data_IF_570601471476
#
_entry.id   IF_570601471476
#
_cell.length_a   1.000
_cell.length_b   1.000
_cell.length_c   1.000
_cell.angle_alpha   90.00
_cell.angle_beta   90.00
_cell.angle_gamma   90.00
#
_symmetry.space_group_name_H-M   'P 1'
#
loop_
_entity.id
_entity.type
_entity.pdbx_description
1 polymer ?
#
# COMPACT_ATOMS: atom_id res chain seq x y z
N UNK A 1 29.03 40.95 -34.99
CA UNK A 1 28.43 39.60 -34.03
C UNK A 1 28.78 38.66 -35.74
N UNK A 2 30.00 37.69 -36.12
CA UNK A 2 29.79 37.07 -37.27
C UNK A 2 28.79 35.81 -37.57
N UNK A 3 27.60 36.09 -38.32
CA UNK A 3 26.68 34.77 -38.69
C UNK A 3 27.26 33.45 -38.65
N UNK A 4 27.24 32.73 -38.18
CA UNK A 4 27.62 31.27 -38.26
C UNK A 4 27.19 30.54 -39.24
N UNK A 5 28.60 30.45 -40.43
CA UNK A 5 27.68 29.61 -41.58
C UNK A 5 27.34 28.36 -41.77
N UNK A 6 26.06 28.39 -41.51
CA UNK A 6 25.14 26.61 -41.85
C UNK A 6 26.07 26.14 -42.86
N UNK A 7 26.37 24.35 -42.20
CA UNK A 7 26.86 24.06 -43.27
C UNK A 7 25.80 23.14 -43.90
N UNK A 8 25.44 22.36 -45.45
CA UNK A 8 24.93 21.83 -45.95
C UNK A 8 25.41 20.23 -45.72
N UNK A 9 24.70 19.85 -45.50
CA UNK A 9 25.35 17.54 -45.08
C UNK A 9 25.51 17.40 -46.31
N UNK A 10 25.77 15.97 -47.12
CA UNK A 10 25.44 15.58 -47.67
C UNK A 10 24.08 14.57 -48.10
N UNK A 11 23.32 14.30 -47.32
CA UNK A 11 21.99 14.16 -47.11
C UNK A 11 20.81 15.28 -47.46
N UNK A 12 21.25 16.31 -47.54
CA UNK A 12 20.85 18.08 -48.34
C UNK A 12 20.31 18.85 -47.23
N UNK A 13 20.23 18.69 -45.54
CA UNK A 13 19.95 18.84 -44.39
C UNK A 13 21.11 20.20 -44.51
N UNK A 14 20.13 21.21 -43.97
CA UNK A 14 20.85 22.49 -43.21
C UNK A 14 21.27 21.85 -41.26
N UNK A 15 22.54 22.58 -41.41
CA UNK A 15 22.83 21.57 -39.64
C UNK A 15 23.54 23.33 -38.96
N UNK A 16 23.12 23.47 -37.69
CA UNK A 16 23.53 24.53 -37.05
C UNK A 16 24.65 24.18 -36.10
N UNK A 17 25.39 24.64 -35.05
CA UNK A 17 26.22 24.13 -34.18
C UNK A 17 25.70 25.25 -32.76
N UNK A 18 25.10 24.70 -31.56
CA UNK A 18 24.75 25.33 -30.78
C UNK A 18 26.03 25.32 -29.58
N UNK A 19 26.74 26.51 -29.31
CA UNK A 19 27.38 26.12 -27.90
C UNK A 19 26.52 25.66 -26.54
N UNK A 20 26.99 24.64 -25.81
CA UNK A 20 26.26 24.06 -24.52
C UNK A 20 27.30 24.85 -23.11
N UNK A 21 28.36 24.76 -23.35
CA UNK A 21 29.32 25.33 -22.07
C UNK A 21 30.17 24.41 -22.05
N UNK A 22 31.47 24.48 -20.98
CA UNK A 22 32.78 22.93 -21.39
C UNK A 22 33.27 22.67 -22.64
N UNK A 23 33.29 23.71 -23.59
CA UNK A 23 33.11 22.83 -24.66
C UNK A 23 32.41 22.15 -25.65
N UNK A 24 31.04 21.82 -24.75
CA UNK A 24 30.27 21.27 -25.08
C UNK A 24 29.56 21.54 -26.55
N UNK A 25 29.06 20.85 -27.81
CA UNK A 25 28.23 21.23 -28.32
C UNK A 25 26.61 20.66 -29.00
N UNK A 26 25.73 20.92 -29.45
CA UNK A 26 24.49 20.54 -29.80
C UNK A 26 24.36 20.64 -31.22
N UNK A 27 24.26 19.93 -32.16
CA UNK A 27 24.42 20.22 -33.56
C UNK A 27 22.40 19.85 -33.53
N UNK A 28 21.86 20.88 -34.27
CA UNK A 28 20.79 20.90 -35.02
C UNK A 28 20.34 21.32 -36.35
N UNK A 29 19.14 19.97 -36.96
CA UNK A 29 19.35 19.86 -38.58
C UNK A 29 17.83 20.21 -38.50
N UNK A 30 17.78 20.36 -39.98
CA UNK A 30 16.46 20.80 -40.55
C UNK A 30 16.02 21.16 -41.97
N UNK A 31 15.26 21.10 -42.49
CA UNK A 31 15.44 20.62 -44.03
C UNK A 31 15.40 22.16 -44.48
N UNK A 32 14.71 23.15 -43.78
CA UNK A 32 14.88 24.30 -44.37
C UNK A 32 15.09 25.82 -43.28
N UNK A 33 15.80 26.60 -43.88
CA UNK A 33 16.49 27.82 -42.89
C UNK A 33 15.46 28.00 -41.76
N UNK A 34 14.62 28.40 -41.93
CA UNK A 34 13.46 29.26 -41.18
C UNK A 34 12.86 28.10 -40.29
N UNK A 35 13.12 26.46 -40.12
CA UNK A 35 12.66 25.71 -39.14
C UNK A 35 14.13 25.64 -38.41
N UNK A 36 15.38 25.93 -39.29
CA UNK A 36 16.53 25.54 -38.33
C UNK A 36 16.64 26.83 -37.58
N UNK A 37 16.36 28.02 -37.80
CA UNK A 37 16.61 29.03 -37.30
C UNK A 37 15.54 28.98 -36.03
N UNK A 38 14.55 28.57 -35.99
CA UNK A 38 13.78 27.79 -34.88
C UNK A 38 14.06 27.42 -33.89
N UNK A 39 14.74 26.26 -34.18
CA UNK A 39 14.91 24.99 -33.71
C UNK A 39 16.27 25.85 -32.61
N UNK A 40 17.23 26.48 -33.63
CA UNK A 40 18.30 26.98 -32.85
C UNK A 40 17.86 28.17 -31.99
N UNK A 41 16.86 28.79 -31.98
CA UNK A 41 16.34 29.98 -30.82
C UNK A 41 15.92 28.47 -29.57
N UNK A 42 14.61 27.85 -29.98
CA UNK A 42 14.45 26.87 -29.05
C UNK A 42 15.65 25.90 -28.08
N UNK A 43 16.65 26.00 -28.60
CA UNK A 43 17.83 24.87 -28.07
C UNK A 43 18.60 26.30 -26.85
N UNK A 44 18.20 27.46 -27.34
CA UNK A 44 19.22 28.79 -27.00
C UNK A 44 18.39 28.76 -25.49
N UNK A 45 16.86 29.17 -25.67
CA UNK A 45 16.07 29.67 -25.21
C UNK A 45 16.38 28.49 -23.65
N UNK A 46 16.07 27.30 -23.83
CA UNK A 46 16.25 25.81 -23.18
C UNK A 46 17.78 26.46 -22.13
N UNK A 47 18.53 26.46 -22.52
CA UNK A 47 20.13 26.90 -22.50
C UNK A 47 19.88 28.01 -21.56
N UNK A 48 19.48 28.96 -22.17
CA UNK A 48 18.93 30.31 -21.10
C UNK A 48 18.44 30.37 -19.87
N UNK A 49 16.99 29.06 -19.91
CA UNK A 49 16.11 28.78 -18.59
C UNK A 49 16.69 27.57 -17.57
N UNK A 50 18.44 27.61 -17.85
CA UNK A 50 19.47 26.21 -17.49
C UNK A 50 19.13 25.13 -18.12
N UNK A 51 18.35 24.57 -18.66
CA UNK A 51 18.28 23.37 -19.12
C UNK A 51 19.13 22.57 -19.17
N UNK A 52 19.27 21.11 -19.23
CA UNK A 52 20.93 20.53 -19.59
C UNK A 52 20.18 19.87 -21.19
N UNK A 53 20.18 20.36 -22.03
CA UNK A 53 20.48 19.79 -23.57
C UNK A 53 21.04 18.41 -23.89
N UNK A 54 22.06 18.59 -23.04
CA UNK A 54 22.66 17.03 -23.49
C UNK A 54 22.15 15.73 -22.61
N UNK A 55 21.67 16.18 -21.61
CA UNK A 55 20.63 14.72 -21.91
C UNK A 55 19.11 14.40 -21.69
N UNK A 56 18.46 15.92 -22.96
CA UNK A 56 17.48 15.56 -23.66
C UNK A 56 16.63 13.96 -24.19
N UNK A 57 17.97 13.41 -24.66
CA UNK A 57 17.47 12.09 -25.23
C UNK A 57 17.50 10.70 -24.34
N UNK A 58 17.74 10.95 -22.74
CA UNK A 58 17.86 10.01 -21.74
C UNK A 58 16.39 10.05 -21.84
N UNK A 59 15.54 8.82 -21.76
CA UNK A 59 14.19 8.14 -21.84
C UNK A 59 13.53 8.65 -20.44
N UNK A 60 12.47 7.87 -19.95
CA UNK A 60 11.35 8.24 -19.04
C UNK A 60 12.11 7.07 -18.20
N UNK A 61 12.84 5.85 -19.07
CA UNK A 61 12.70 4.73 -18.41
C UNK A 61 14.06 4.71 -17.53
N UNK A 62 14.97 5.44 -18.26
CA UNK A 62 16.46 5.77 -17.96
C UNK A 62 16.34 6.45 -15.91
N UNK A 63 15.73 7.69 -16.75
CA UNK A 63 15.29 8.42 -15.50
C UNK A 63 14.61 7.91 -14.17
N UNK A 64 13.70 6.69 -14.65
CA UNK A 64 12.63 5.99 -13.33
C UNK A 64 13.92 4.95 -12.90
N UNK A 65 14.92 4.74 -13.62
CA UNK A 65 15.65 4.06 -13.20
C UNK A 65 16.68 4.62 -12.21
N UNK A 66 17.29 5.41 -12.59
CA UNK A 66 18.35 6.61 -12.03
C UNK A 66 17.21 7.22 -10.49
N UNK A 67 15.99 7.04 -10.38
CA UNK A 67 14.87 7.44 -9.76
C UNK A 67 14.64 6.35 -8.55
N UNK A 68 14.85 5.21 -9.18
CA UNK A 68 14.70 3.92 -7.69
C UNK A 68 16.01 3.66 -7.29
N UNK A 69 17.41 4.06 -7.98
CA UNK A 69 18.34 3.60 -7.38
C UNK A 69 18.48 4.89 -6.68
N UNK A 70 18.23 6.21 -6.30
CA UNK A 70 18.27 7.14 -5.34
C UNK A 70 17.43 6.87 -3.86
N UNK A 71 16.25 6.07 -4.53
CA UNK A 71 15.30 6.02 -3.43
C UNK A 71 15.83 4.55 -2.76
N UNK A 72 16.46 3.57 -3.46
CA UNK A 72 16.86 2.09 -2.52
C UNK A 72 17.57 2.59 -1.41
N UNK A 73 17.32 1.84 -0.31
CA UNK A 73 17.57 2.04 0.98
C UNK A 73 17.35 3.09 2.01
N UNK A 74 16.56 4.35 1.32
CA UNK A 74 15.97 5.83 2.10
C UNK A 74 14.49 5.30 2.44
N UNK A 75 13.83 4.21 1.73
CA UNK A 75 12.68 3.95 1.78
C UNK A 75 12.43 2.46 2.18
N UNK A 76 11.36 2.32 2.77
CA UNK A 76 11.11 0.78 3.13
C UNK A 76 10.90 0.01 1.98
N UNK A 77 12.16 -1.18 2.06
CA UNK A 77 11.59 -2.74 1.37
C UNK A 77 10.39 -2.92 0.46
N UNK A 78 9.17 -2.73 0.84
CA UNK A 78 7.91 -3.13 0.53
C UNK A 78 7.60 -1.77 -0.43
N UNK A 79 7.55 -0.62 0.43
CA UNK A 79 7.36 0.67 -0.42
C UNK A 79 8.44 0.61 -1.97
N UNK A 80 9.71 0.38 -2.07
CA UNK A 80 10.65 0.34 -3.00
C UNK A 80 10.29 -0.76 -4.02
N UNK A 81 9.72 -2.09 -3.48
CA UNK A 81 8.91 -2.91 -4.42
C UNK A 81 7.65 -2.52 -5.17
N UNK A 82 6.55 -1.75 -4.42
CA UNK A 82 5.86 -0.95 -5.24
C UNK A 82 5.96 0.05 -6.21
N UNK A 83 7.23 0.45 -5.90
CA UNK A 83 7.21 1.46 -6.81
C UNK A 83 8.39 0.52 -7.85
N UNK A 84 9.15 0.01 -7.79
CA UNK A 84 9.65 -1.03 -9.07
C UNK A 84 8.74 -1.81 -9.79
N UNK A 85 7.29 -1.95 -9.07
CA UNK A 85 6.40 -2.58 -10.06
C UNK A 85 5.48 -1.73 -10.47
N UNK A 86 5.40 -0.69 -10.01
CA UNK A 86 5.09 0.64 -11.17
C UNK A 86 5.44 0.93 -12.36
N UNK A 87 6.84 1.04 -11.82
CA UNK A 87 7.79 1.76 -12.94
C UNK A 87 7.87 1.03 -14.42
N UNK A 88 7.94 -0.72 -13.35
CA UNK A 88 7.56 -1.66 -14.94
C UNK A 88 6.40 -1.61 -15.51
N UNK A 89 5.16 -1.60 -14.81
CA UNK A 89 4.17 -1.50 -15.39
C UNK A 89 3.96 0.19 -16.68
N UNK A 90 5.10 1.12 -16.86
CA UNK A 90 4.76 2.09 -17.26
C UNK A 90 5.34 1.47 -18.82
N UNK A 91 6.24 0.59 -19.06
CA UNK A 91 6.74 0.60 -20.16
C UNK A 91 6.42 1.42 -21.70
N UNK A 92 5.07 1.63 -21.23
CA UNK A 92 4.45 2.00 -22.90
C UNK A 92 5.06 3.58 -22.96
N UNK A 93 5.14 4.70 -22.14
CA UNK A 93 6.20 5.29 -22.33
C UNK A 93 7.60 5.60 -21.60
N UNK A 94 8.31 4.12 -21.19
CA UNK A 94 9.34 4.08 -21.09
C UNK A 94 10.92 4.52 -22.19
N UNK A 95 10.73 4.58 -23.36
CA UNK A 95 11.60 4.58 -24.51
C UNK A 95 11.09 6.15 -25.00
N UNK A 96 10.28 7.12 -24.30
CA UNK A 96 10.05 8.14 -24.81
C UNK A 96 11.23 9.34 -24.44
N UNK A 97 11.87 10.28 -24.90
CA UNK A 97 12.79 11.03 -23.84
C UNK A 97 12.08 12.24 -23.15
N UNK A 98 12.48 12.09 -21.78
CA UNK A 98 11.81 12.48 -20.94
C UNK A 98 11.26 13.96 -20.95
N UNK A 99 12.10 14.87 -21.87
CA UNK A 99 12.35 16.08 -22.24
C UNK A 99 10.55 16.31 -23.07
N UNK A 100 10.73 15.64 -23.59
CA UNK A 100 9.25 15.11 -24.80
C UNK A 100 8.05 14.43 -24.02
N UNK A 101 8.08 14.21 -22.93
CA UNK A 101 7.16 13.09 -22.33
C UNK A 101 5.81 14.12 -22.42
N UNK A 102 4.90 14.16 -22.81
CA UNK A 102 3.37 14.56 -23.37
C UNK A 102 2.77 14.17 -21.92
N UNK A 103 1.36 15.48 -22.09
CA UNK A 103 -0.19 14.84 -20.42
C UNK A 103 -0.53 13.86 -21.13
N UNK A 104 -0.63 13.99 -22.32
CA UNK A 104 -0.70 12.90 -23.14
C UNK A 104 -0.84 11.10 -22.76
N UNK A 105 0.69 11.17 -23.48
CA UNK A 105 0.94 10.20 -22.98
C UNK A 105 1.32 9.39 -21.45
N UNK A 106 1.33 10.62 -20.50
CA UNK A 106 0.96 9.67 -19.04
C UNK A 106 -0.56 9.72 -18.74
N UNK A 107 -1.65 10.59 -19.46
CA UNK A 107 -2.85 9.78 -19.38
C UNK A 107 -3.73 8.82 -19.95
N UNK A 108 -2.56 8.46 -20.85
CA UNK A 108 -3.03 7.01 -21.82
C UNK A 108 -2.72 5.81 -20.43
N UNK A 109 -1.54 6.44 -19.83
CA UNK A 109 -1.60 5.24 -18.71
C UNK A 109 -2.35 5.07 -17.57
N UNK A 110 -2.65 6.00 -17.19
CA UNK A 110 -3.91 6.16 -16.20
C UNK A 110 -5.39 5.62 -16.80
N UNK A 111 -5.82 5.90 -18.37
CA UNK A 111 -6.63 5.21 -19.29
C UNK A 111 -6.54 3.92 -19.15
N UNK A 112 -5.23 3.40 -19.36
CA UNK A 112 -5.02 1.84 -19.99
C UNK A 112 -5.20 0.66 -18.63
N UNK A 113 -4.97 1.58 -17.42
CA UNK A 113 -5.09 0.74 -15.85
C UNK A 113 -6.54 1.11 -15.92
N UNK A 114 -7.03 2.04 -15.74
CA UNK A 114 -8.51 2.56 -15.83
C UNK A 114 -9.36 1.12 -16.25
N UNK A 115 -8.96 0.89 -17.67
CA UNK A 115 -10.09 -0.25 -18.21
C UNK A 115 -9.66 -1.13 -17.87
N UNK A 116 -8.31 -1.45 -17.77
CA UNK A 116 -7.93 -2.67 -16.59
C UNK A 116 -8.28 -3.25 -15.22
N UNK A 117 -9.56 -2.31 -15.08
CA UNK A 117 -10.40 -2.31 -13.66
C UNK A 117 -9.50 -1.80 -13.12
N UNK A 118 -7.92 -0.86 -12.56
CA UNK A 118 -7.60 -0.89 -11.20
C UNK A 118 -7.82 0.53 -10.33
N UNK A 119 -7.88 -0.54 -9.08
CA UNK A 119 -8.65 0.66 -7.97
C UNK A 119 -7.85 1.86 -7.89
N UNK A 120 -8.92 3.01 -7.50
CA UNK A 120 -8.83 4.02 -8.11
C UNK A 120 -7.08 4.47 -6.91
N UNK A 121 -7.20 3.84 -5.82
CA UNK A 121 -6.08 4.39 -4.94
C UNK A 121 -4.57 3.73 -5.88
N UNK A 122 -4.86 2.61 -7.12
CA UNK A 122 -3.61 2.16 -7.44
C UNK A 122 -3.45 3.28 -8.69
N UNK A 123 -4.54 3.97 -9.20
CA UNK A 123 -4.04 4.81 -10.21
C UNK A 123 -3.61 6.14 -9.17
N UNK A 124 -3.46 6.75 -8.04
CA UNK A 124 -2.98 7.86 -7.93
C UNK A 124 -1.78 7.18 -7.35
N UNK A 125 -1.22 5.74 -7.08
CA UNK A 125 0.07 5.45 -7.21
C UNK A 125 0.88 5.43 -7.91
N UNK A 126 -0.15 5.69 -9.74
CA UNK A 126 0.75 5.71 -10.73
C UNK A 126 1.17 6.93 -10.84
N UNK A 127 -0.03 8.35 -10.75
CA UNK A 127 0.28 9.22 -10.57
C UNK A 127 1.36 9.92 -9.94
N UNK A 128 1.35 9.55 -8.67
CA UNK A 128 2.56 9.82 -7.71
C UNK A 128 3.90 8.81 -8.13
N UNK A 129 4.09 8.04 -8.38
CA UNK A 129 5.27 7.42 -9.10
C UNK A 129 5.55 8.45 -10.52
N UNK A 130 4.98 8.83 -11.16
CA UNK A 130 5.72 9.43 -12.29
C UNK A 130 5.68 10.89 -12.64
N UNK A 131 4.84 11.35 -11.66
CA UNK A 131 5.32 12.67 -11.08
C UNK A 131 6.47 13.00 -10.06
N UNK A 132 6.78 11.98 -9.55
CA UNK A 132 8.27 11.97 -8.74
C UNK A 132 9.31 12.05 -9.29
N UNK A 133 9.05 10.67 -10.56
CA UNK A 133 10.08 10.63 -11.60
C UNK A 133 10.66 11.74 -12.47
N UNK A 134 9.44 12.90 -13.04
CA UNK A 134 9.15 13.57 -13.85
C UNK A 134 10.15 15.15 -12.78
N UNK A 135 9.73 15.29 -11.60
CA UNK A 135 10.10 15.94 -10.68
C UNK A 135 11.52 15.76 -10.71
N UNK A 136 11.95 14.51 -10.38
CA UNK A 136 13.49 14.25 -10.69
C UNK A 136 14.43 15.23 -11.81
N UNK A 137 13.34 14.75 -12.46
CA UNK A 137 14.38 15.13 -14.13
C UNK A 137 14.11 16.80 -13.93
N UNK A 138 13.27 17.20 -13.56
CA UNK A 138 12.93 18.78 -13.17
C UNK A 138 14.37 19.50 -12.34
N UNK A 139 14.64 18.73 -11.58
CA UNK A 139 15.70 19.16 -10.25
C UNK A 139 16.79 19.00 -10.77
N UNK A 140 17.51 17.63 -11.90
CA UNK A 140 18.11 17.96 -12.47
C UNK A 140 18.55 18.80 -14.00
N UNK A 141 17.18 19.65 -14.19
CA UNK A 141 17.22 20.59 -15.05
C UNK A 141 17.13 20.19 -16.27
N UNK A 142 16.63 18.89 -16.48
CA UNK A 142 16.17 18.09 -17.75
C UNK A 142 15.15 18.62 -18.58
N UNK A 143 13.63 18.73 -17.59
CA UNK A 143 12.37 19.10 -17.77
C UNK A 143 12.30 20.77 -17.05
N UNK A 144 11.19 21.69 -17.87
CA UNK A 144 10.94 22.90 -17.44
C UNK A 144 9.79 22.67 -16.72
N UNK A 145 8.99 21.60 -16.83
CA UNK A 145 7.54 21.33 -16.26
C UNK A 145 7.07 19.54 -16.26
N UNK A 146 6.32 19.68 -15.10
CA UNK A 146 5.94 18.27 -14.86
C UNK A 146 4.60 17.92 -15.70
N UNK A 147 4.40 17.12 -16.93
CA UNK A 147 3.18 16.95 -17.45
C UNK A 147 2.20 15.97 -16.76
N UNK A 148 2.36 15.17 -15.62
CA UNK A 148 1.56 14.32 -15.20
C UNK A 148 0.74 15.78 -13.49
N UNK A 149 0.97 16.77 -13.74
CA UNK A 149 0.34 18.19 -13.23
C UNK A 149 -1.05 18.20 -13.69
N UNK A 150 -1.09 17.71 -15.20
CA UNK A 150 -1.80 17.67 -15.92
C UNK A 150 -3.12 16.31 -16.09
N UNK A 151 -2.73 15.61 -15.48
CA UNK A 151 -3.01 14.39 -15.79
C UNK A 151 -4.96 14.13 -14.43
N UNK A 152 -6.26 13.77 -15.28
CA UNK A 152 -7.38 13.79 -14.68
C UNK A 152 -7.18 11.76 -14.48
N UNK A 153 -7.55 11.86 -13.05
CA UNK A 153 -8.27 10.29 -12.53
C UNK A 153 -9.55 10.48 -12.61
N UNK A 154 -9.81 9.38 -12.83
CA UNK A 154 -11.30 8.80 -13.05
C UNK A 154 -12.00 9.06 -11.38
N UNK A 155 -13.32 9.48 -10.94
CA UNK A 155 -14.33 9.49 -9.74
C UNK A 155 -13.72 7.99 -8.89
N UNK A 156 -13.70 8.56 -7.37
CA UNK A 156 -13.31 7.56 -7.05
C UNK A 156 -14.13 6.27 -6.31
N UNK A 157 -15.65 6.40 -7.22
CA UNK A 157 -16.85 5.33 -6.99
C UNK A 157 -17.23 4.59 -8.14
N UNK A 158 -16.30 4.58 -9.51
CA UNK A 158 -16.13 3.50 -10.65
C UNK A 158 -15.77 2.50 -10.44
N UNK A 159 -15.18 2.12 -9.29
CA UNK A 159 -14.14 0.37 -9.18
C UNK A 159 -14.28 0.46 -7.56
N UNK A 160 -15.29 0.80 -7.10
CA UNK A 160 -14.97 0.24 -5.16
C UNK A 160 -16.29 -0.36 -4.70
N UNK A 161 -17.36 -0.24 -5.85
CA UNK A 161 -18.66 -0.46 -5.35
C UNK A 161 -19.10 -2.37 -4.63
N UNK A 162 -18.01 -3.08 -5.37
CA UNK A 162 -18.03 -4.43 -4.97
C UNK A 162 -17.20 -4.94 -3.39
N UNK A 163 -16.98 -3.61 -3.09
CA UNK A 163 -15.40 -3.53 -2.01
C UNK A 163 -16.58 -3.48 -0.56
N UNK A 164 -16.59 -4.92 0.26
CA UNK A 164 -17.30 -4.32 1.36
C UNK A 164 -16.79 -3.42 2.56
N UNK A 165 -17.03 -2.34 2.98
CA UNK A 165 -16.13 -1.16 3.66
C UNK A 165 -15.80 -1.60 4.56
N UNK A 166 -14.44 -1.32 5.53
CA UNK A 166 -13.55 -1.46 6.15
C UNK A 166 -14.52 -1.17 7.61
N UNK A 167 -14.88 -2.31 8.11
CA UNK A 167 -15.64 -1.85 9.17
C UNK A 167 -15.19 -2.94 10.20
N UNK A 168 -15.86 -2.34 12.00
CA UNK A 168 -15.85 -4.03 12.74
C UNK A 168 -16.69 -4.95 12.64
N UNK A 169 -16.38 -5.76 13.18
CA UNK A 169 -17.44 -7.27 13.01
C UNK A 169 -18.44 -6.63 13.98
N UNK A 170 -19.73 -7.52 12.96
CA UNK A 170 -20.74 -7.58 14.77
C UNK A 170 -20.66 -8.31 15.62
N UNK A 171 -21.23 -7.79 16.97
CA UNK A 171 -21.53 -8.87 17.90
C UNK A 171 -20.99 -10.00 17.70
N UNK A 172 -22.25 -10.39 16.38
CA UNK A 172 -22.24 -12.49 16.28
C UNK A 172 -21.32 -12.50 15.12
N UNK A 173 -20.09 -11.80 14.66
CA UNK A 173 -19.16 -12.15 13.93
C UNK A 173 -18.20 -12.23 14.75
N UNK A 174 -18.06 -11.41 15.64
CA UNK A 174 -17.38 -11.34 17.22
C UNK A 174 -17.40 -12.80 18.16
N UNK A 175 -18.34 -13.22 18.23
CA UNK A 175 -18.89 -14.67 18.56
C UNK A 175 -18.53 -15.99 18.36
N UNK A 176 -18.38 -15.41 16.69
CA UNK A 176 -17.62 -16.70 15.56
C UNK A 176 -16.04 -16.90 16.05
N UNK A 177 -15.36 -15.68 16.22
CA UNK A 177 -14.21 -15.86 16.49
C UNK A 177 -13.78 -15.90 17.47
N UNK A 178 -14.31 -15.96 18.90
CA UNK A 178 -14.45 -16.60 20.36
C UNK A 178 -14.59 -17.69 20.31
N UNK A 179 -15.47 -18.49 19.45
CA UNK A 179 -16.07 -19.89 19.86
C UNK A 179 -14.90 -20.46 19.49
N UNK A 180 -14.90 -21.87 20.69
CA UNK A 180 -13.26 -22.30 20.52
C UNK A 180 -13.40 -23.17 19.23
N UNK A 181 -12.27 -23.23 18.95
CA UNK A 181 -11.65 -23.84 18.10
C UNK A 181 -10.18 -24.33 17.76
N UNK A 182 -9.67 -25.74 17.76
CA UNK A 182 -8.74 -26.02 17.44
C UNK A 182 -7.93 -25.55 16.34
N UNK A 183 -8.46 -24.62 15.43
CA UNK A 183 -7.51 -24.09 14.58
C UNK A 183 -6.30 -23.26 14.82
N UNK A 184 -4.90 -23.55 13.91
CA UNK A 184 -3.73 -22.95 14.40
C UNK A 184 -3.87 -21.15 14.55
N UNK A 185 -4.85 -20.69 13.66
CA UNK A 185 -5.20 -19.26 13.65
C UNK A 185 -6.10 -18.66 14.61
N UNK A 186 -6.54 -19.52 15.75
CA UNK A 186 -7.42 -19.19 16.49
C UNK A 186 -6.56 -17.94 17.70
N UNK A 187 -5.92 -18.64 18.15
CA UNK A 187 -4.68 -17.58 19.22
C UNK A 187 -4.62 -16.07 18.38
N UNK A 188 -3.99 -16.15 17.25
CA UNK A 188 -3.73 -15.09 16.35
C UNK A 188 -4.79 -14.11 16.08
N UNK A 189 -6.10 -14.73 15.88
CA UNK A 189 -7.67 -14.19 16.03
C UNK A 189 -8.09 -13.15 17.24
N UNK A 190 -7.92 -14.26 17.88
CA UNK A 190 -7.98 -13.74 19.76
C UNK A 190 -7.39 -12.45 19.88
N UNK A 191 -6.17 -12.87 20.09
CA UNK A 191 -4.96 -11.74 20.21
C UNK A 191 -5.59 -10.44 19.45
N UNK A 192 -5.66 -10.33 17.77
CA UNK A 192 -6.03 -9.18 17.35
C UNK A 192 -7.30 -8.82 17.68
N UNK A 193 -8.50 -9.19 18.70
CA UNK A 193 -9.47 -8.74 18.67
C UNK A 193 -9.78 -8.06 19.76
N UNK A 194 -8.64 -8.60 21.00
CA UNK A 194 -8.34 -8.08 22.30
C UNK A 194 -7.95 -7.48 22.50
N UNK A 195 -6.46 -7.49 21.75
CA UNK A 195 -4.81 -6.46 22.16
C UNK A 195 -5.09 -6.06 20.52
N UNK A 196 -5.68 -5.54 19.59
CA UNK A 196 -5.36 -5.36 18.77
C UNK A 196 -4.07 -4.76 18.07
N UNK A 197 -3.54 -6.00 17.86
CA UNK A 197 -1.93 -5.84 17.53
C UNK A 197 -2.48 -5.78 15.99
N UNK A 198 -1.26 -4.85 15.06
CA UNK A 198 -1.03 -5.09 13.61
C UNK A 198 -0.17 -6.67 13.87
N UNK A 199 -0.83 -7.65 12.20
CA UNK A 199 -0.21 -8.81 11.98
C UNK A 199 1.12 -8.96 12.17
N UNK A 200 2.28 -7.82 11.69
CA UNK A 200 3.34 -8.04 11.59
C UNK A 200 4.18 -7.92 13.33
N UNK A 201 3.37 -7.33 14.19
CA UNK A 201 3.60 -7.07 15.46
C UNK A 201 3.44 -8.09 16.10
N UNK A 202 2.26 -9.23 15.66
CA UNK A 202 1.91 -10.63 16.32
C UNK A 202 2.60 -11.37 16.07
N UNK A 203 2.90 -11.75 14.57
CA UNK A 203 3.78 -12.66 14.22
C UNK A 203 5.44 -12.55 15.08
N UNK A 204 5.54 -11.47 15.08
CA UNK A 204 6.93 -11.25 16.15
C UNK A 204 6.91 -11.95 17.28
N UNK A 205 5.23 -11.90 17.76
CA UNK A 205 5.35 -11.86 19.59
C UNK A 205 5.93 -13.04 20.28
N UNK A 206 6.85 -13.29 21.03
CA UNK A 206 7.48 -14.04 21.67
C UNK A 206 6.22 -14.39 23.18
N UNK A 207 6.35 -15.69 24.09
CA UNK A 207 5.41 -15.98 24.99
C UNK A 207 6.39 -14.90 26.36
N UNK A 208 7.60 -14.63 26.23
CA UNK A 208 7.98 -13.72 27.07
C UNK A 208 7.68 -12.48 26.90
N UNK A 209 7.03 -12.02 25.45
CA UNK A 209 6.62 -10.64 25.90
C UNK A 209 5.07 -10.25 26.30
N UNK A 210 4.13 -11.72 26.85
CA UNK A 210 3.35 -11.42 27.60
C UNK A 210 3.05 -11.89 28.74
N UNK A 211 2.94 -11.15 29.42
CA UNK A 211 2.52 -11.14 31.18
C UNK A 211 1.16 -11.39 31.96
N UNK A 212 1.20 -12.75 31.90
CA UNK A 212 -0.16 -13.11 32.61
C UNK A 212 -0.91 -12.71 33.57
N UNK A 213 -0.21 -12.70 35.13
CA UNK A 213 -0.45 -11.88 36.00
C UNK A 213 -0.77 -10.60 35.66
N UNK A 214 0.03 -9.78 35.31
CA UNK A 214 -0.29 -8.50 34.81
C UNK A 214 -1.25 -8.33 33.82
N UNK A 215 -1.98 -9.13 33.13
CA UNK A 215 -3.06 -8.79 32.00
C UNK A 215 -2.43 -7.94 30.86
N UNK A 216 -1.24 -8.37 30.71
CA UNK A 216 -0.26 -6.99 29.44
C UNK A 216 0.33 -7.90 28.35
N UNK A 217 0.33 -7.28 27.11
CA UNK A 217 1.58 -7.75 26.02
C UNK A 217 2.29 -6.64 25.60
N UNK A 218 3.54 -6.82 25.65
CA UNK A 218 4.89 -5.94 25.30
C UNK A 218 4.80 -6.37 24.01
N UNK A 219 4.87 -4.34 23.09
CA UNK A 219 4.92 -4.20 22.07
C UNK A 219 6.41 -4.16 21.14
N UNK A 220 7.57 -4.44 20.71
CA UNK A 220 8.75 -3.75 20.77
C UNK A 220 9.27 -4.34 19.41
N UNK A 221 8.74 -4.52 18.54
CA UNK A 221 9.18 -5.85 17.01
C UNK A 221 7.89 -6.08 16.53
N UNK A 222 8.26 -6.35 15.20
CA UNK A 222 7.41 -6.24 14.12
C UNK A 222 7.94 -7.61 13.24
N UNK A 223 7.46 -8.66 12.41
CA UNK A 223 8.22 -9.08 11.35
C UNK A 223 7.61 -7.79 9.99
N UNK A 224 8.96 -8.02 9.25
CA UNK A 224 8.82 -7.08 7.92
C UNK A 224 8.83 -8.23 7.05
N UNK A 225 8.46 -8.18 5.47
CA UNK A 225 8.36 -8.74 4.69
C UNK A 225 9.61 -8.69 3.67
N UNK A 226 10.51 -8.73 3.52
CA UNK A 226 11.43 -8.71 2.41
C UNK A 226 11.43 -10.21 1.50
N UNK A 227 10.98 -9.96 0.23
CA UNK A 227 10.43 -10.56 -0.95
C UNK A 227 9.87 -12.04 -0.41
N UNK A 228 8.65 -11.92 0.58
CA UNK A 228 8.34 -13.44 1.07
C UNK A 228 8.86 -13.59 2.84
N UNK A 229 9.99 -13.11 2.49
CA UNK A 229 10.80 -13.96 3.54
C UNK A 229 10.63 -12.65 4.76
N UNK A 230 10.46 -13.43 6.51
CA UNK A 230 9.92 -12.69 7.48
C UNK A 230 11.23 -12.49 7.89
N UNK A 231 11.33 -10.74 8.07
CA UNK A 231 12.26 -10.34 9.18
C UNK A 231 11.71 -9.77 10.09
N UNK A 232 12.61 -10.10 11.43
CA UNK A 232 12.43 -9.14 12.85
C UNK A 232 12.81 -7.70 12.59
N UNK A 233 12.04 -7.05 12.81
CA UNK A 233 12.55 -5.70 13.10
C UNK A 233 12.28 -4.94 14.23
N UNK A 234 12.78 -4.35 14.96
CA UNK A 234 12.42 -3.49 15.86
C UNK A 234 11.66 -2.63 16.10
N UNK A 235 10.24 -2.29 16.68
CA UNK A 235 9.90 -1.22 15.90
C UNK A 235 10.51 -0.25 16.62
N UNK A 236 10.19 1.41 15.67
CA UNK A 236 11.02 2.49 15.18
C UNK A 236 10.65 3.18 16.71
N UNK A 237 11.73 3.92 17.31
CA UNK A 237 11.91 4.68 19.01
C UNK A 237 10.60 5.77 18.78
N UNK A 238 9.30 5.69 17.75
CA UNK A 238 8.57 6.64 17.92
C UNK A 238 7.49 5.82 18.89
N UNK A 239 6.91 7.08 19.72
CA UNK A 239 6.07 6.59 21.17
C UNK A 239 4.95 5.54 21.00
N UNK A 240 4.44 6.04 19.64
CA UNK A 240 3.74 4.68 18.79
C UNK A 240 4.00 3.50 18.19
N UNK A 241 5.34 2.85 18.28
CA UNK A 241 5.77 1.91 17.79
C UNK A 241 5.92 0.66 18.84
N UNK A 242 6.93 1.43 20.29
CA UNK A 242 6.57 0.63 21.21
C UNK A 242 5.57 0.76 22.83
N UNK A 243 4.91 -0.31 22.77
CA UNK A 243 3.91 -0.06 23.85
C UNK A 243 3.70 -1.22 24.59
N UNK A 244 2.34 -0.99 25.92
CA UNK A 244 2.48 -2.22 26.33
C UNK A 244 0.42 -1.68 26.26
N UNK A 245 0.18 -3.32 25.73
CA UNK A 245 -1.24 -3.51 25.70
C UNK A 245 -2.42 -3.98 26.44
N UNK A 246 -2.63 -3.86 27.55
CA UNK A 246 -3.44 -4.24 28.47
C UNK A 246 -4.81 -5.21 28.00
N UNK A 247 -5.24 -6.45 28.53
CA UNK A 247 -5.85 -7.81 28.05
C UNK A 247 -6.50 -7.65 28.93
N UNK A 248 -7.79 -7.97 28.02
CA UNK A 248 -8.90 -8.46 29.13
C UNK A 248 -8.54 -10.08 29.72
N UNK A 249 -9.47 -10.40 30.94
CA UNK A 249 -9.29 -11.76 31.30
C UNK A 249 -9.91 -12.70 30.81
N UNK A 250 -10.93 -12.59 29.59
CA UNK A 250 -11.23 -13.87 28.80
C UNK A 250 -10.12 -14.27 27.88
N UNK A 251 -8.79 -13.43 27.26
CA UNK A 251 -7.53 -13.36 26.41
C UNK A 251 -6.63 -14.03 27.55
N UNK A 252 -6.95 -13.59 28.35
CA UNK A 252 -5.20 -14.24 29.58
C UNK A 252 -5.63 -14.79 29.76
N UNK A 253 -6.44 -15.74 30.14
CA UNK A 253 -6.83 -17.11 30.41
C UNK A 253 -6.90 -17.99 29.05
N UNK A 254 -7.26 -17.60 28.31
CA UNK A 254 -7.32 -17.92 27.25
C UNK A 254 -5.48 -18.62 26.27
N UNK A 255 -4.83 -17.37 26.90
CA UNK A 255 -3.27 -17.26 26.59
C UNK A 255 -2.51 -18.48 27.64
N UNK A 256 -2.85 -18.51 28.91
CA UNK A 256 -2.25 -19.35 29.33
C UNK A 256 -2.44 -20.65 28.84
N UNK A 257 -3.51 -20.98 28.72
CA UNK A 257 -4.12 -22.52 27.74
C UNK A 257 -3.32 -22.47 27.05
N UNK A 258 -2.55 -21.54 26.29
CA UNK A 258 -1.91 -21.73 25.03
C UNK A 258 -0.74 -21.68 25.39
N UNK A 259 -0.22 -20.94 26.25
CA UNK A 259 1.32 -21.17 26.62
C UNK A 259 1.73 -22.67 27.18
N UNK A 260 0.81 -22.73 27.66
CA UNK A 260 1.02 -24.49 28.81
C UNK A 260 1.46 -25.75 27.61
N UNK A 261 0.66 -25.43 26.15
CA UNK A 261 0.85 -26.20 25.16
C UNK A 261 1.82 -25.68 23.85
N UNK A 262 2.28 -24.62 24.34
CA UNK A 262 3.38 -24.20 23.43
C UNK A 262 4.62 -24.68 23.23
N UNK A 263 5.14 -25.18 22.00
CA UNK A 263 6.27 -25.86 21.56
C UNK A 263 7.38 -25.37 20.88
N UNK A 264 7.49 -23.77 20.83
CA UNK A 264 8.24 -22.95 20.65
C UNK A 264 8.24 -21.46 21.58
N UNK A 265 9.01 -20.76 20.87
CA UNK A 265 9.22 -19.34 22.29
C UNK A 265 8.14 -18.47 21.00
N UNK A 266 7.80 -18.40 19.93
CA UNK A 266 6.55 -17.65 19.07
C UNK A 266 5.30 -18.34 19.11
N UNK A 267 4.57 -17.20 19.58
CA UNK A 267 2.95 -17.38 19.98
C UNK A 267 2.21 -17.83 18.59
N UNK A 268 2.96 -17.45 17.62
CA UNK A 268 2.20 -17.92 16.19
C UNK A 268 3.34 -18.45 15.35
N UNK A 269 3.72 -19.38 15.50
CA UNK A 269 5.07 -19.98 14.72
C UNK A 269 4.41 -21.10 13.35
N UNK A 270 5.10 -20.57 12.02
CA UNK A 270 4.67 -21.60 11.08
C UNK A 270 4.66 -22.93 10.95
N UNK A 271 4.46 -23.66 10.60
CA UNK A 271 4.38 -25.47 10.92
C UNK A 271 6.08 -25.67 11.33
N UNK A 272 7.23 -25.25 11.21
CA UNK A 272 8.46 -26.05 11.21
C UNK A 272 8.81 -25.08 12.52
N UNK A 273 7.99 -24.43 13.26
CA UNK A 273 8.45 -23.51 14.82
C UNK A 273 9.16 -22.55 14.28
N UNK A 274 9.13 -21.63 13.29
CA UNK A 274 9.84 -20.44 13.28
C UNK A 274 8.47 -19.40 12.43
N UNK A 275 9.26 -18.34 11.87
CA UNK A 275 8.40 -17.08 11.69
C UNK A 275 7.96 -17.58 10.41
N UNK A 276 6.95 -16.63 10.18
CA UNK A 276 5.64 -17.05 9.53
C UNK A 276 5.99 -15.70 8.16
N UNK A 277 6.04 -16.13 7.01
CA UNK A 277 5.73 -15.88 5.69
C UNK A 277 4.17 -15.00 5.26
N UNK A 278 4.29 -14.39 4.59
CA UNK A 278 3.23 -13.45 3.66
C UNK A 278 2.41 -14.47 3.40
N UNK A 279 2.89 -14.98 2.79
CA UNK A 279 1.72 -16.63 1.87
C UNK A 279 1.31 -17.50 2.67
N UNK A 280 2.39 -18.00 4.12
CA UNK A 280 1.98 -18.87 4.99
C UNK A 280 1.11 -18.83 5.49
N UNK A 281 1.05 -16.84 6.10
CA UNK A 281 -0.05 -15.83 6.82
C UNK A 281 -1.26 -16.37 5.83
N UNK A 282 -0.89 -16.16 4.67
CA UNK A 282 -1.93 -15.94 3.63
C UNK A 282 -3.11 -17.40 3.44
N UNK A 283 -2.11 -18.20 3.36
CA UNK A 283 -2.65 -20.06 3.68
C UNK A 283 -3.57 -20.27 4.89
N UNK A 284 -2.91 -19.78 5.99
CA UNK A 284 -3.23 -19.97 7.39
C UNK A 284 -4.75 -19.24 7.26
N UNK A 285 -4.55 -18.13 7.31
CA UNK A 285 -5.80 -17.47 7.80
C UNK A 285 -7.02 -17.63 6.50
N UNK A 286 -6.88 -17.90 5.23
CA UNK A 286 -7.69 -18.85 4.42
C UNK A 286 -8.48 -19.91 4.86
N UNK A 287 -7.61 -20.78 5.32
CA UNK A 287 -7.83 -21.86 5.85
C UNK A 287 -9.22 -21.93 7.05
N UNK A 288 -8.40 -20.64 8.45
CA UNK A 288 -9.38 -20.49 9.32
C UNK A 288 -10.62 -19.54 8.99
N UNK A 289 -11.07 -18.45 7.74
CA UNK A 289 -11.81 -17.93 7.15
C UNK A 289 -12.96 -19.41 6.68
N UNK A 290 -12.85 -20.51 6.30
CA UNK A 290 -13.07 -21.78 5.79
C UNK A 290 -13.84 -22.75 6.35
N UNK A 291 -12.66 -22.57 7.94
CA UNK A 291 -13.82 -23.63 8.98
C UNK A 291 -14.83 -22.60 9.70
N UNK A 292 -14.01 -21.15 9.79
CA UNK A 292 -15.60 -19.95 10.63
C UNK A 292 -16.66 -20.30 9.37
N UNK A 293 -16.70 -20.33 8.07
CA UNK A 293 -17.62 -20.50 6.81
C UNK A 293 -18.42 -21.79 7.04
N UNK A 294 -17.64 -22.42 7.13
CA UNK A 294 -18.41 -24.15 7.40
C UNK A 294 -18.68 -24.08 8.44
N UNK A 295 -18.68 -23.16 10.30
CA UNK A 295 -19.25 -23.68 11.18
C UNK A 295 -20.37 -22.84 11.32
N UNK A 296 -20.59 -21.59 10.75
CA UNK A 296 -21.47 -20.10 11.15
C UNK A 296 -21.96 -19.48 9.88
N UNK A 297 -21.48 -20.20 8.30
CA UNK A 297 -22.73 -19.77 7.34
C UNK A 297 -23.39 -20.18 6.90
N UNK A 298 -24.55 -19.01 6.68
CA UNK A 298 -25.70 -19.84 6.73
C UNK A 298 -25.77 -20.12 4.96
N UNK A 299 -25.98 -21.03 4.64
CA UNK A 299 -26.64 -21.99 2.97
C UNK A 299 -27.32 -22.12 2.61
N UNK A 300 -28.79 -21.48 3.21
CA UNK A 300 -30.33 -21.52 2.44
C UNK A 300 -30.20 -21.44 1.26
N UNK A 301 -30.93 -21.76 0.35
CA UNK A 301 -30.98 -20.95 -0.88
C UNK A 301 -30.02 -20.62 -1.61
N UNK A 302 -28.62 -20.70 -1.45
CA UNK A 302 -27.29 -20.55 -2.22
C UNK A 302 -27.28 -21.81 -3.18
N UNK A 303 -27.43 -21.05 -4.80
CA UNK A 303 -27.17 -21.65 -6.10
C UNK A 303 -25.92 -21.69 -6.40
N UNK A 304 -25.69 -23.42 -6.32
CA UNK A 304 -24.06 -23.47 -7.32
C UNK A 304 -24.31 -23.69 -8.39
N UNK A 305 -23.72 -23.91 -9.84
CA UNK A 305 -23.82 -24.41 -10.86
C UNK A 305 -22.39 -26.02 -10.81
N UNK A 306 -23.34 -26.70 -11.11
CA UNK A 306 -23.10 -28.14 -11.08
C UNK A 306 -21.78 -28.24 -12.39
N UNK A 307 -20.84 -29.35 -12.45
CA UNK A 307 -20.06 -29.96 -13.53
C UNK A 307 -20.79 -30.12 -14.77
N UNK A 308 -22.57 -29.91 -14.62
CA UNK A 308 -22.87 -29.73 -16.49
C UNK A 308 -23.47 -28.49 -16.75
N UNK A 309 -23.01 -27.84 -15.87
CA UNK A 309 -23.50 -26.00 -16.19
C UNK A 309 -24.57 -25.60 -15.28
N UNK A 310 -25.40 -27.13 -14.59
CA UNK A 310 -27.08 -26.78 -14.26
C UNK A 310 -26.89 -25.98 -13.09
N UNK A 311 -27.48 -24.94 -12.47
CA UNK A 311 -28.07 -24.69 -11.30
C UNK A 311 -28.65 -25.73 -10.39
N UNK A 312 -27.92 -25.88 -9.49
CA UNK A 312 -28.49 -26.82 -8.04
C UNK A 312 -28.60 -25.72 -6.33
N UNK A 313 -29.25 -25.94 -5.64
CA UNK A 313 -29.31 -25.66 -4.44
C UNK A 313 -27.90 -26.02 -3.57
N UNK A 314 -27.04 -25.21 -3.19
CA UNK A 314 -26.06 -26.39 -2.27
C UNK A 314 -26.17 -26.91 -1.05
N UNK A 315 -26.53 -28.31 -1.13
CA UNK A 315 -26.36 -28.94 0.54
C UNK A 315 -24.90 -28.62 1.39
N UNK A 316 -24.88 -28.36 2.57
CA UNK A 316 -23.96 -27.82 3.52
C UNK A 316 -23.56 -29.94 3.55
N UNK A 317 -21.80 -29.90 3.09
CA UNK A 317 -21.16 -31.55 3.30
C UNK A 317 -21.09 -31.88 4.77
N UNK A 318 -21.16 -32.79 5.46
CA UNK A 318 -20.55 -33.37 6.50
C UNK A 318 -19.74 -33.08 7.48
N UNK A 319 -18.41 -32.96 6.34
CA UNK A 319 -17.05 -32.29 7.05
C UNK A 319 -16.37 -31.46 5.86
N UNK A 320 -15.75 -30.44 6.75
CA UNK A 320 -15.05 -29.11 5.48
C UNK A 320 -14.26 -29.83 4.70
N UNK A 321 -13.59 -31.11 4.76
CA UNK A 321 -12.56 -31.83 3.75
C UNK A 321 -13.43 -32.82 2.87
N UNK A 322 -15.22 -32.35 2.96
CA UNK A 322 -15.46 -32.61 1.26
C UNK A 322 -15.07 -32.41 0.07
N UNK A 323 -15.34 -33.13 -0.82
CA UNK A 323 -14.04 -33.15 -2.57
C UNK A 323 -15.30 -31.39 -3.26
N UNK A 324 -16.47 -31.37 -2.74
CA UNK A 324 -17.23 -30.53 -2.94
C UNK A 324 -16.48 -29.43 -2.71
N UNK A 325 -16.39 -27.90 -3.43
CA UNK A 325 -16.07 -26.68 -3.02
C UNK A 325 -17.11 -26.28 -2.24
N UNK A 326 -17.48 -25.73 -1.30
CA UNK A 326 -17.89 -24.68 -0.33
C UNK A 326 -17.47 -23.63 -0.60
N UNK A 327 -18.40 -22.80 -0.71
CA UNK A 327 -19.47 -21.53 -1.25
C UNK A 327 -18.67 -20.54 -0.04
N UNK A 328 -18.02 -19.79 0.13
CA UNK A 328 -18.05 -18.49 0.80
C UNK A 328 -19.23 -17.65 1.25
N UNK A 329 -19.66 -17.73 2.14
CA UNK A 329 -21.24 -17.07 2.12
C UNK A 329 -20.83 -16.06 3.53
N UNK A 330 -19.69 -16.45 4.46
CA UNK A 330 -19.13 -15.29 5.33
C UNK A 330 -18.44 -13.76 4.60
N UNK A 331 -18.37 -12.66 4.89
CA UNK A 331 -17.47 -11.76 4.75
C UNK A 331 -15.96 -12.21 4.91
N UNK A 332 -15.38 -11.66 3.97
CA UNK A 332 -13.93 -11.94 3.97
C UNK A 332 -13.08 -10.90 5.17
N UNK A 333 -13.36 -11.72 6.64
CA UNK A 333 -12.61 -11.30 7.74
C UNK A 333 -11.36 -11.24 7.46
N UNK A 334 -10.84 -9.99 7.91
CA UNK A 334 -9.09 -9.51 7.65
C UNK A 334 -8.99 -9.45 9.16
N UNK A 335 -7.21 -9.94 9.09
CA UNK A 335 -6.87 -9.46 10.46
C UNK A 335 -6.79 -7.70 10.86
N UNK A 336 -6.99 -7.08 10.13
CA UNK A 336 -7.19 -5.63 9.79
C UNK A 336 -8.58 -5.54 10.13
N UNK A 337 -9.93 -5.82 9.85
CA UNK A 337 -11.27 -6.10 10.47
C UNK A 337 -11.06 -6.45 12.10
N UNK A 338 -10.36 -7.19 12.62
CA UNK A 338 -9.97 -7.09 13.64
C UNK A 338 -9.51 -6.49 14.97
N UNK A 339 -8.40 -5.64 14.82
CA UNK A 339 -7.93 -4.59 14.93
C UNK A 339 -9.03 -3.40 14.88
N UNK A 340 -9.86 -3.15 14.04
CA UNK A 340 -10.85 -2.28 14.36
C UNK A 340 -12.04 -2.81 15.60
N UNK A 341 -12.42 -3.42 15.14
CA UNK A 341 -13.03 -3.68 15.95
C UNK A 341 -12.67 -3.85 17.52
N UNK A 342 -11.18 -4.24 17.97
CA UNK A 342 -10.55 -3.65 18.89
C UNK A 342 -10.80 -2.33 19.57
N UNK A 343 -10.82 -1.65 18.33
CA UNK A 343 -10.82 -0.21 18.39
C UNK A 343 -11.95 0.36 18.78
N UNK A 344 -12.72 -0.43 17.88
CA UNK A 344 -14.19 0.00 18.00
C UNK A 344 -15.09 -0.19 19.59
N UNK A 345 -14.48 -1.21 19.97
CA UNK A 345 -15.21 -1.92 21.34
C UNK A 345 -14.67 -0.79 22.48
N UNK A 346 -12.91 -0.66 22.30
CA UNK A 346 -12.45 0.15 23.19
C UNK A 346 -13.46 1.47 23.21
N UNK A 347 -13.91 2.30 22.37
CA UNK A 347 -14.41 3.33 22.11
C UNK A 347 -15.72 3.35 22.44
N UNK A 348 -17.06 1.99 21.86
CA UNK A 348 -18.09 1.82 22.85
C UNK A 348 -17.96 1.55 24.63
N UNK A 349 -17.18 0.84 24.74
CA UNK A 349 -16.65 0.87 26.44
C UNK A 349 -16.28 1.95 27.33
N UNK A 350 -16.34 3.60 26.29
CA UNK A 350 -15.99 4.59 27.00
C UNK A 350 -14.88 5.08 27.48
N UNK A 351 -13.82 4.08 26.82
CA UNK A 351 -12.31 4.61 26.56
C UNK A 351 -12.30 5.89 26.06
N UNK A 352 -11.31 6.43 26.69
CA UNK A 352 -10.94 7.75 25.51
C UNK A 352 -10.16 7.87 24.78
N UNK A 353 -10.75 8.34 23.60
CA UNK A 353 -9.98 8.02 21.91
C UNK A 353 -8.30 8.57 22.03
N UNK A 354 -7.67 9.02 23.26
CA UNK A 354 -6.20 9.39 22.79
C UNK A 354 -5.83 7.97 24.15
N UNK A 355 -6.47 7.37 24.47
CA UNK A 355 -6.04 5.89 25.30
C UNK A 355 -6.22 4.91 24.56
N UNK A 356 -7.33 5.14 23.39
CA UNK A 356 -7.31 3.75 22.96
C UNK A 356 -6.75 4.24 21.41
N UNK A 357 -5.87 5.53 21.10
CA UNK A 357 -4.71 5.34 19.98
C UNK A 357 -3.56 5.14 20.61
N UNK A 358 -3.13 5.13 21.86
CA UNK A 358 -1.98 4.47 22.27
C UNK A 358 -1.74 2.89 22.33
N UNK A 359 -3.26 2.23 22.79
CA UNK A 359 -3.42 1.00 22.86
C UNK A 359 -3.29 0.32 21.50
N UNK A 360 -3.76 0.77 20.85
CA UNK A 360 -3.46 0.77 19.16
C UNK A 360 -2.48 0.86 18.58
N UNK A 361 -1.53 1.58 18.96
CA UNK A 361 -0.32 2.19 18.60
C UNK A 361 -0.26 3.05 17.19
N UNK A 362 -1.90 4.05 17.20
CA UNK A 362 -1.53 4.71 15.99
C UNK A 362 -0.87 6.12 16.08
N UNK A 363 -0.41 6.57 15.38
CA UNK A 363 0.86 7.97 15.13
C UNK A 363 -0.23 8.97 15.21
N UNK A 364 -1.33 8.87 14.70
CA UNK A 364 -2.47 9.87 14.04
C UNK A 364 -3.79 9.85 14.67
N UNK A 365 -4.49 10.40 15.32
CA UNK A 365 -5.95 10.06 15.52
C UNK A 365 -6.47 10.46 14.03
N UNK A 366 -6.38 10.80 13.31
CA UNK A 366 -6.97 10.75 12.11
C UNK A 366 -7.02 9.23 11.52
N UNK A 367 -6.06 8.38 11.87
CA UNK A 367 -6.58 7.13 11.55
C UNK A 367 -7.76 6.30 12.49
N UNK A 368 -7.95 6.82 13.66
CA UNK A 368 -9.40 6.25 14.32
C UNK A 368 -10.35 7.12 14.30
N UNK A 369 -10.73 7.93 13.49
CA UNK A 369 -11.91 9.11 13.58
C UNK A 369 -12.52 8.00 12.29
N UNK A 370 -12.10 7.35 11.23
CA UNK A 370 -13.17 6.49 10.44
C UNK A 370 -13.44 5.28 10.51
N UNK A 371 -12.87 4.93 11.32
CA UNK A 371 -12.98 3.63 12.14
C UNK A 371 -14.28 3.23 13.39
N UNK A 372 -14.22 4.71 13.90
CA UNK A 372 -15.04 4.91 14.89
C UNK A 372 -16.53 5.22 13.82
N UNK A 373 -16.40 6.23 12.68
CA UNK A 373 -17.52 6.53 11.71
C UNK A 373 -17.63 5.66 10.86
N UNK A 374 -17.34 4.58 10.44
CA UNK A 374 -18.00 3.42 9.89
C UNK A 374 -18.43 2.71 10.63
N UNK A 375 -19.44 2.79 11.61
CA UNK A 375 -19.96 1.95 12.64
C UNK A 375 -21.26 2.81 13.26
N UNK A 376 -21.51 3.97 12.10
CA UNK A 376 -22.77 4.81 12.60
C UNK A 376 -23.03 5.56 13.09
N UNK A 377 -22.30 6.02 14.61
CA UNK A 377 -22.25 6.78 15.39
C UNK A 377 -21.47 8.17 15.21
N UNK A 378 -22.24 9.27 14.95
CA UNK A 378 -21.63 10.53 14.80
C UNK A 378 -20.70 10.64 15.50
N UNK A 379 -19.03 10.78 15.49
CA UNK A 379 -18.53 11.49 16.52
C UNK A 379 -18.20 12.91 16.23
N UNK A 380 -18.72 13.60 17.03
CA UNK A 380 -18.46 14.63 17.62
C UNK A 380 -17.31 15.14 17.78
N UNK A 381 -16.23 15.50 17.19
CA UNK A 381 -14.56 15.62 17.25
C UNK A 381 -14.78 17.50 17.86
N UNK A 382 -13.91 17.06 18.78
CA UNK A 382 -14.34 18.57 19.64
C UNK A 382 -12.97 19.23 18.44
N UNK A 383 -13.16 20.55 18.02
CA UNK A 383 -12.82 21.26 17.34
C UNK A 383 -11.80 21.61 18.25
N UNK A 384 -10.49 21.89 18.60
CA UNK A 384 -9.87 22.77 19.76
C UNK A 384 -9.49 24.40 18.44
N UNK A 385 -10.03 24.96 18.37
CA UNK A 385 -10.38 26.08 17.88
C UNK A 385 -9.82 27.06 19.53
N UNK A 386 -8.66 26.93 20.30
CA UNK A 386 -7.71 28.13 20.27
C UNK A 386 -6.82 27.69 20.77
N UNK A 387 -5.75 28.00 19.79
CA UNK A 387 -4.55 28.58 19.82
C UNK A 387 -4.20 29.77 18.90
N UNK A 388 -4.71 30.92 20.13
CA UNK A 388 -4.11 32.38 20.43
C UNK A 388 -3.25 32.23 21.12
N UNK A 389 -2.01 32.17 20.61
CA UNK A 389 -0.66 32.86 21.06
C UNK A 389 -0.97 34.20 20.89
N UNK A 390 -1.31 34.82 22.25
CA UNK A 390 -0.89 36.36 22.22
C UNK A 390 0.78 36.35 22.67
N UNK A 391 1.08 37.24 21.71
CA UNK A 391 2.32 37.74 21.75
C UNK A 391 2.44 38.95 23.42
N UNK A 392 2.36 39.02 24.29
CA UNK A 392 3.40 40.51 24.85
C UNK A 392 4.24 39.50 25.63
#
# INVERSE_FOLDING_TARGET
>A
MARAKNTKRSDGRLQSKVYLGDGKYKYVYADTQRELDRKVQEVKLKIGKGIDVSAERDTFGEWAERWLRKKKGKISEGRYQTYAIRVKKMDDISNIPISELSVSDCQDIIDKYTADGAAHKTLKEYKSVMSQICQYAIVNRVMDFNPVQGIELPPEYIHDEDKEPRRALTEEEQKWIIAPTNHRAHTAAMIMLFAGLRRGELLALNWTDINIPKRTITVNKAVAMEKDIPRIKPCTKTKSGMRTVNIPPILAEYLRDQRSKAKTMLVCPNTKGSLMSGSSWRKLWNSYLKELNFRFGDFDGILITDSKGSLKEFKKPQSLNAPEKIPMVIPQITAHWLRHTFITNMYLAGVDVMTAKEQAGHADITTIIPVLNSNTIPVAVPTDKNNHYNNE
#
